data_IF_656031268236
#
_entry.id   IF_656031268236
#
_cell.length_a   1.000
_cell.length_b   1.000
_cell.length_c   1.000
_cell.angle_alpha   90.00
_cell.angle_beta   90.00
_cell.angle_gamma   90.00
#
_symmetry.space_group_name_H-M   'P 1'
#
loop_
_entity.id
_entity.type
_entity.pdbx_description
1 polymer ?
#
# COMPACT_ATOMS: atom_id res chain seq x y z
N UNK A 1 16.75 33.59 19.92
CA UNK A 1 16.68 32.00 19.39
C UNK A 1 15.26 31.02 19.78
N UNK A 2 15.14 30.41 18.82
CA UNK A 2 13.62 29.65 19.17
C UNK A 2 13.75 28.07 19.67
N UNK A 3 14.15 28.39 20.89
CA UNK A 3 13.95 26.97 22.36
C UNK A 3 12.65 25.97 22.27
N UNK A 4 13.05 25.28 22.58
CA UNK A 4 11.54 24.46 22.73
C UNK A 4 10.30 24.35 22.11
N UNK A 5 10.35 24.38 20.28
CA UNK A 5 9.52 24.57 19.46
C UNK A 5 9.50 22.53 19.32
N UNK A 6 8.40 22.09 20.08
CA UNK A 6 7.91 20.32 19.65
C UNK A 6 7.17 20.86 18.55
N UNK A 7 6.77 21.16 17.86
CA UNK A 7 5.87 21.30 16.54
C UNK A 7 6.13 22.88 15.37
N UNK A 8 5.68 22.46 14.09
CA UNK A 8 6.06 23.37 12.83
C UNK A 8 4.66 24.06 13.41
N UNK A 9 4.68 25.08 12.90
CA UNK A 9 4.07 26.03 12.42
C UNK A 9 3.04 25.77 11.21
N UNK A 10 4.42 25.58 10.53
CA UNK A 10 3.55 25.76 8.50
C UNK A 10 3.21 27.11 8.12
N UNK A 11 3.59 27.99 8.90
CA UNK A 11 3.28 29.64 8.68
C UNK A 11 1.73 29.93 8.34
N UNK A 12 1.30 29.22 9.91
CA UNK A 12 -0.26 29.26 9.65
C UNK A 12 -0.76 29.71 11.24
N UNK A 13 -1.76 30.11 11.70
CA UNK A 13 -2.43 30.67 13.01
C UNK A 13 -2.98 29.10 13.21
N UNK A 14 -3.29 28.89 14.40
CA UNK A 14 -3.36 27.66 15.24
C UNK A 14 -4.76 27.58 14.72
N UNK A 15 -6.07 28.16 14.74
CA UNK A 15 -7.02 27.22 13.99
C UNK A 15 -7.08 26.70 12.71
N UNK A 16 -6.31 27.38 11.76
CA UNK A 16 -6.31 26.91 10.27
C UNK A 16 -4.89 25.49 10.40
N UNK A 17 -4.53 26.04 10.91
CA UNK A 17 -3.40 24.78 11.12
C UNK A 17 -4.15 23.53 11.58
N UNK A 18 -5.24 23.77 12.60
CA UNK A 18 -5.85 22.05 13.04
C UNK A 18 -6.46 22.16 12.17
N UNK A 19 -7.42 23.15 11.46
CA UNK A 19 -8.34 22.74 10.12
C UNK A 19 -7.73 21.80 8.86
N UNK A 20 -6.33 22.08 8.64
CA UNK A 20 -5.41 21.92 7.61
C UNK A 20 -5.15 20.29 7.98
N UNK A 21 -4.66 20.27 9.18
CA UNK A 21 -4.89 18.65 9.69
C UNK A 21 -5.86 17.51 9.74
N UNK A 22 -6.58 18.11 10.20
CA UNK A 22 -7.91 17.37 10.09
C UNK A 22 -8.19 16.98 8.67
N UNK A 23 -8.58 17.89 7.99
CA UNK A 23 -8.81 17.58 6.59
C UNK A 23 -8.06 16.41 6.13
N UNK A 24 -6.41 17.12 6.18
CA UNK A 24 -5.23 16.05 5.43
C UNK A 24 -5.35 14.73 6.05
N UNK A 25 -5.87 14.47 7.40
CA UNK A 25 -6.47 13.35 8.49
C UNK A 25 -7.20 12.52 7.75
N UNK A 26 -8.47 13.15 7.54
CA UNK A 26 -9.96 12.56 6.53
C UNK A 26 -9.17 11.76 5.38
N UNK A 27 -8.60 12.49 4.75
CA UNK A 27 -8.05 12.30 3.32
C UNK A 27 -7.15 11.16 3.72
N UNK A 28 -6.33 11.00 4.60
CA UNK A 28 -5.07 9.86 4.49
C UNK A 28 -6.37 8.83 4.70
N UNK A 29 -7.02 8.86 5.91
CA UNK A 29 -7.83 7.62 6.02
C UNK A 29 -8.52 7.18 5.16
N UNK A 30 -9.56 8.02 4.19
CA UNK A 30 -10.24 7.83 3.25
C UNK A 30 -9.41 7.10 1.67
N UNK A 31 -8.87 7.76 1.23
CA UNK A 31 -7.47 7.53 0.45
C UNK A 31 -6.14 6.16 0.60
N UNK A 32 -5.84 6.31 2.10
CA UNK A 32 -4.42 5.79 2.19
C UNK A 32 -3.62 6.10 1.78
N UNK A 33 -3.57 6.73 0.99
CA UNK A 33 -2.34 7.80 0.62
C UNK A 33 -2.46 8.95 0.02
N UNK A 34 -1.49 10.06 0.23
CA UNK A 34 -2.24 11.54 -0.06
C UNK A 34 -0.20 12.11 -0.48
N UNK A 35 -0.43 12.77 -1.63
CA UNK A 35 0.62 13.75 -1.84
C UNK A 35 0.92 14.83 -1.32
N UNK A 36 1.74 15.53 -0.91
CA UNK A 36 1.99 16.56 0.30
C UNK A 36 3.85 17.05 0.01
N UNK A 37 4.16 18.44 0.49
CA UNK A 37 5.00 18.37 1.48
C UNK A 37 5.84 17.44 2.37
N UNK A 38 6.64 17.20 2.36
CA UNK A 38 7.45 16.62 3.37
C UNK A 38 7.24 17.52 5.22
N UNK A 39 7.38 18.86 5.18
CA UNK A 39 6.75 19.46 6.00
C UNK A 39 5.81 19.45 6.91
N UNK A 40 4.51 19.39 5.95
CA UNK A 40 3.02 19.48 6.26
C UNK A 40 3.33 17.60 6.46
N UNK A 41 3.19 16.14 5.84
CA UNK A 41 3.62 15.37 6.16
C UNK A 41 3.99 14.68 7.92
N UNK A 42 5.45 15.49 7.85
CA UNK A 42 5.88 15.13 9.25
C UNK A 42 4.68 15.54 10.25
N UNK A 43 4.19 17.14 10.36
CA UNK A 43 3.35 17.90 11.18
C UNK A 43 1.91 16.24 11.26
N UNK A 44 1.77 16.08 9.96
CA UNK A 44 0.68 15.31 9.84
C UNK A 44 0.46 13.82 10.52
N UNK A 45 2.13 13.13 10.73
CA UNK A 45 2.49 12.44 10.83
C UNK A 45 2.25 12.46 12.65
N UNK A 46 2.23 13.18 13.20
CA UNK A 46 2.35 13.10 15.09
C UNK A 46 0.50 13.70 15.06
N UNK A 47 0.21 13.87 13.93
CA UNK A 47 -1.45 14.39 14.42
C UNK A 47 -2.24 13.08 14.25
N UNK A 48 -2.22 12.26 13.10
CA UNK A 48 -2.63 11.25 12.49
C UNK A 48 -2.39 9.87 13.78
N UNK A 49 -1.15 9.78 13.72
CA UNK A 49 -0.66 8.02 14.28
C UNK A 49 -1.36 8.06 16.08
N UNK A 50 -1.57 8.84 16.80
CA UNK A 50 -2.68 8.95 18.12
C UNK A 50 -3.91 8.65 17.27
N UNK A 51 -4.45 9.09 16.63
CA UNK A 51 -6.34 8.76 15.91
C UNK A 51 -6.06 7.63 16.12
N UNK A 52 -5.16 6.79 15.05
CA UNK A 52 -5.29 5.09 14.98
C UNK A 52 -4.87 4.71 16.52
N UNK A 53 -3.99 4.67 16.79
CA UNK A 53 -3.67 4.08 18.00
C UNK A 53 -4.70 3.97 19.31
N UNK A 54 -5.56 5.07 18.88
CA UNK A 54 -6.87 5.15 19.78
C UNK A 54 -8.35 4.17 18.96
N UNK A 55 -8.31 4.40 17.59
CA UNK A 55 -9.31 3.41 17.11
C UNK A 55 -9.24 1.71 17.18
N UNK A 56 -7.62 1.19 17.82
CA UNK A 56 -7.61 0.34 18.05
C UNK A 56 -8.74 -0.79 19.56
N UNK A 57 -9.32 0.72 20.09
CA UNK A 57 -10.33 -0.39 21.19
C UNK A 57 -11.83 0.72 20.69
N UNK A 58 -12.59 0.13 20.29
CA UNK A 58 -13.57 0.41 19.67
C UNK A 58 -14.86 0.72 20.64
N UNK A 59 -14.39 1.65 21.22
CA UNK A 59 -15.38 2.00 22.15
C UNK A 59 -16.23 3.39 21.67
N UNK A 60 -17.35 4.05 22.49
CA UNK A 60 -18.57 5.32 22.10
C UNK A 60 -17.09 6.00 22.59
N UNK A 61 -16.44 6.04 23.44
CA UNK A 61 -15.46 7.23 23.65
C UNK A 61 -14.74 7.60 22.98
N UNK A 62 -13.85 6.81 22.65
CA UNK A 62 -12.82 7.04 21.37
C UNK A 62 -13.79 7.22 20.37
N UNK A 63 -14.47 6.80 19.85
CA UNK A 63 -15.15 7.34 18.55
C UNK A 63 -15.28 8.62 18.92
N UNK A 64 -16.00 9.21 19.79
CA UNK A 64 -16.40 10.52 19.88
C UNK A 64 -15.31 11.60 20.17
N UNK A 65 -13.87 11.11 20.75
CA UNK A 65 -12.54 11.67 20.97
C UNK A 65 -12.18 11.82 19.48
N UNK A 66 -12.08 10.79 18.69
CA UNK A 66 -12.04 10.77 17.10
C UNK A 66 -12.83 11.37 16.32
N UNK A 67 -13.68 11.58 16.60
CA UNK A 67 -15.02 12.41 16.07
C UNK A 67 -14.61 14.02 16.04
N UNK A 68 -14.15 14.27 17.21
CA UNK A 68 -13.81 15.69 17.72
C UNK A 68 -12.82 16.55 17.21
N UNK A 69 -12.10 15.53 16.49
CA UNK A 69 -10.52 15.96 15.85
C UNK A 69 -11.13 15.84 14.37
N UNK A 70 -11.51 14.49 13.56
CA UNK A 70 -11.61 14.71 12.48
C UNK A 70 -12.86 15.35 11.81
N UNK A 71 -13.73 15.58 12.73
CA UNK A 71 -15.12 16.41 12.42
C UNK A 71 -15.89 16.13 11.07
N UNK A 72 -15.24 14.29 10.82
CA UNK A 72 -16.22 14.05 9.35
C UNK A 72 -16.47 12.42 9.48
N UNK A 73 -17.80 12.18 9.78
CA UNK A 73 -18.63 10.63 9.72
C UNK A 73 -17.86 9.74 9.10
N UNK A 74 -17.28 10.15 7.37
CA UNK A 74 -17.00 9.11 6.67
C UNK A 74 -15.32 8.71 6.74
N UNK A 75 -14.94 9.08 7.55
CA UNK A 75 -13.38 9.10 7.91
C UNK A 75 -13.35 8.26 9.39
N UNK A 76 -14.20 8.94 10.19
CA UNK A 76 -14.26 7.56 11.45
C UNK A 76 -14.69 6.70 11.32
N UNK A 77 -15.90 6.35 10.57
CA UNK A 77 -16.31 4.83 10.25
C UNK A 77 -15.10 4.16 9.15
N UNK A 78 -14.37 4.57 8.44
CA UNK A 78 -13.26 4.00 8.00
C UNK A 78 -12.11 3.75 8.38
N UNK A 79 -11.96 4.63 9.42
CA UNK A 79 -10.67 4.44 10.28
C UNK A 79 -11.01 3.16 11.54
N UNK A 80 -12.50 2.97 11.80
CA UNK A 80 -12.99 2.07 12.99
C UNK A 80 -13.37 0.78 12.04
N UNK A 81 -13.89 0.82 11.18
CA UNK A 81 -14.02 -0.34 10.23
C UNK A 81 -13.10 -1.25 9.65
N UNK A 82 -12.14 -0.30 8.94
CA UNK A 82 -11.43 -0.98 7.81
C UNK A 82 -9.88 -0.72 8.36
N UNK A 83 -9.79 0.13 8.93
CA UNK A 83 -8.52 0.63 9.34
C UNK A 83 -8.02 0.35 10.64
N UNK A 84 -8.56 -0.17 11.51
CA UNK A 84 -8.70 -0.56 12.86
C UNK A 84 -8.19 -1.90 12.94
N UNK A 85 -8.87 -2.93 12.09
CA UNK A 85 -8.75 -4.25 12.09
C UNK A 85 -7.49 -4.62 10.98
N UNK A 86 -6.72 -4.37 10.14
CA UNK A 86 -5.17 -4.10 9.31
C UNK A 86 -4.25 -3.63 10.14
N UNK A 87 -4.49 -2.71 11.26
CA UNK A 87 -3.07 -2.15 12.21
C UNK A 87 -3.49 -2.83 13.33
N UNK A 88 -4.37 -3.63 13.70
CA UNK A 88 -4.62 -4.63 15.11
C UNK A 88 -3.05 -4.78 16.06
N UNK A 89 -2.51 -6.05 14.80
CA UNK A 89 -1.03 -6.30 15.19
C UNK A 89 -0.05 -5.08 15.18
N UNK A 90 0.11 -4.36 14.42
CA UNK A 90 1.12 -3.26 14.82
C UNK A 90 1.49 -2.72 15.79
N UNK A 91 2.45 -2.35 16.61
CA UNK A 91 2.57 -1.52 18.01
C UNK A 91 2.54 -0.21 17.69
N UNK A 92 2.76 0.24 16.40
CA UNK A 92 3.41 2.01 15.98
C UNK A 92 3.46 1.74 14.91
N UNK A 93 4.04 2.99 14.39
CA UNK A 93 4.47 3.55 13.12
C UNK A 93 3.88 3.23 12.33
N UNK A 94 2.34 3.65 12.22
CA UNK A 94 1.56 3.33 10.80
C UNK A 94 1.36 3.79 9.50
N UNK A 95 2.02 4.80 9.59
CA UNK A 95 2.59 5.65 8.14
C UNK A 95 3.84 5.73 8.07
N UNK A 96 4.21 6.10 6.50
CA UNK A 96 5.29 6.28 5.79
C UNK A 96 5.40 7.04 5.40
N UNK A 97 6.73 8.17 5.50
CA UNK A 97 6.73 9.12 4.28
C UNK A 97 8.07 8.67 3.22
N UNK A 98 6.84 8.51 2.05
CA UNK A 98 8.00 8.32 1.31
C UNK A 98 8.36 9.70 0.33
N UNK A 99 9.82 10.00 0.09
CA UNK A 99 10.17 11.35 -0.64
C UNK A 99 10.43 11.08 -2.32
N UNK A 100 9.48 12.11 -2.78
CA UNK A 100 9.48 12.03 -4.13
C UNK A 100 10.54 13.36 -5.01
N UNK A 101 10.86 14.03 -4.43
CA UNK A 101 12.05 15.06 -4.97
C UNK A 101 10.83 16.49 -5.26
N UNK A 102 11.90 17.35 -5.63
CA UNK A 102 11.35 18.69 -5.35
C UNK A 102 10.11 18.87 -6.62
N UNK A 103 9.17 20.08 -5.97
CA UNK A 103 7.94 20.69 -7.29
C UNK A 103 8.97 21.50 -7.86
N UNK A 104 8.63 21.50 -9.21
CA UNK A 104 8.62 22.59 -10.22
C UNK A 104 8.07 23.76 -9.74
N UNK A 105 8.97 25.20 -9.96
CA UNK A 105 8.31 26.55 -9.51
C UNK A 105 8.54 26.76 -8.07
N UNK A 106 8.53 26.32 -6.96
CA UNK A 106 9.05 26.66 -5.42
C UNK A 106 9.67 26.25 -5.11
N UNK A 107 10.72 24.94 -5.85
CA UNK A 107 11.61 23.76 -5.10
C UNK A 107 11.31 23.46 -3.69
N UNK A 108 10.11 22.87 -3.32
CA UNK A 108 9.15 22.04 -2.22
C UNK A 108 9.52 21.05 -2.05
N UNK A 109 10.35 20.27 -1.36
CA UNK A 109 9.94 18.78 -0.81
C UNK A 109 8.63 18.42 -0.96
N UNK A 110 8.61 17.35 -2.46
CA UNK A 110 7.74 16.71 -1.99
C UNK A 110 7.65 15.63 -1.63
N UNK A 111 6.43 14.70 -0.97
CA UNK A 111 6.69 13.29 -0.79
C UNK A 111 4.87 12.48 -1.06
N UNK A 112 5.13 11.39 -0.92
CA UNK A 112 3.99 10.69 -0.36
C UNK A 112 4.04 9.93 1.23
N UNK A 113 2.56 10.56 1.58
CA UNK A 113 2.70 9.80 2.95
C UNK A 113 1.42 8.57 2.72
N UNK A 114 1.84 7.22 3.31
CA UNK A 114 0.86 6.50 3.04
C UNK A 114 0.19 5.80 4.48
N UNK A 115 -0.33 4.81 4.79
CA UNK A 115 -0.91 3.91 5.77
C UNK A 115 0.00 2.45 4.89
N UNK A 116 0.66 2.28 6.10
CA UNK A 116 1.89 0.90 5.84
C UNK A 116 1.22 -0.19 5.51
N UNK A 117 0.23 -0.68 5.73
CA UNK A 117 -0.70 -1.57 5.59
C UNK A 117 -1.37 -1.88 4.32
N UNK A 118 -1.60 -1.10 3.80
CA UNK A 118 -1.62 -0.75 2.17
C UNK A 118 -1.33 -0.84 1.23
N UNK A 119 0.06 -0.33 1.83
CA UNK A 119 0.90 -0.74 0.44
C UNK A 119 1.48 -2.11 -0.31
N UNK A 120 -0.13 -2.79 -0.86
CA UNK A 120 0.03 -4.14 -1.46
C UNK A 120 1.55 -4.44 -2.29
N UNK A 121 2.22 -3.39 -2.74
CA UNK A 121 3.17 -3.74 -3.65
C UNK A 121 4.75 -4.02 -2.58
N UNK A 122 4.70 -3.58 -0.93
CA UNK A 122 5.62 -3.66 -0.46
C UNK A 122 5.53 -4.83 0.26
N UNK A 123 4.22 -5.27 0.38
CA UNK A 123 3.83 -6.73 1.20
C UNK A 123 4.00 -8.07 0.38
N UNK A 124 3.37 -7.55 -0.70
CA UNK A 124 4.09 -8.35 -1.24
C UNK A 124 5.36 -8.78 -2.16
N UNK A 125 6.45 -8.25 -2.02
CA UNK A 125 7.71 -8.51 -1.76
C UNK A 125 8.68 -9.19 -0.64
N UNK A 126 7.92 -9.06 0.56
CA UNK A 126 8.07 -10.23 1.18
C UNK A 126 7.82 -11.19 1.50
N UNK A 127 6.82 -11.98 0.68
CA UNK A 127 6.12 -12.84 0.44
C UNK A 127 7.48 -13.85 -0.65
N UNK A 128 7.30 -13.05 -1.47
CA UNK A 128 8.43 -13.74 -2.45
C UNK A 128 10.32 -13.41 -1.87
N UNK A 129 10.03 -12.89 -1.59
CA UNK A 129 11.57 -13.25 -0.75
C UNK A 129 11.66 -14.64 0.28
N UNK A 130 10.44 -14.61 1.45
CA UNK A 130 10.77 -15.56 2.32
C UNK A 130 10.17 -17.06 1.30
N UNK A 131 9.99 -17.21 0.20
CA UNK A 131 9.65 -18.56 -0.68
C UNK A 131 11.12 -18.79 -1.72
N UNK A 132 11.79 -17.69 -1.99
CA UNK A 132 13.07 -17.40 -2.39
C UNK A 132 14.36 -18.60 -1.15
N UNK A 133 14.40 -17.75 -0.41
CA UNK A 133 14.97 -18.34 0.71
C UNK A 133 15.04 -19.96 1.30
N UNK A 134 13.93 -20.11 1.20
CA UNK A 134 12.90 -21.23 1.24
C UNK A 134 13.43 -22.42 0.31
N UNK A 135 13.54 -22.12 -1.15
CA UNK A 135 13.95 -22.67 -2.16
C UNK A 135 15.19 -23.06 -2.32
N UNK A 136 16.08 -21.77 -1.88
CA UNK A 136 17.88 -22.15 -1.86
C UNK A 136 17.70 -23.06 -1.46
N UNK A 137 17.69 -22.76 0.20
CA UNK A 137 18.03 -24.12 0.94
C UNK A 137 17.65 -25.65 0.99
N UNK A 138 16.74 -25.79 -0.11
CA UNK A 138 16.01 -27.49 -0.16
C UNK A 138 16.84 -27.57 -1.50
N UNK A 139 17.59 -26.57 -2.50
CA UNK A 139 18.73 -26.78 -3.29
C UNK A 139 20.33 -27.42 -3.31
N UNK A 140 20.27 -26.95 -1.54
CA UNK A 140 21.51 -27.35 -1.11
C UNK A 140 21.47 -28.76 -0.36
N UNK A 141 20.66 -29.30 0.14
CA UNK A 141 20.75 -30.65 0.35
C UNK A 141 20.32 -32.11 -0.40
N UNK A 142 20.47 -31.74 -1.31
CA UNK A 142 20.16 -32.84 -2.68
C UNK A 142 21.74 -33.02 -3.67
N UNK A 143 22.29 -32.56 -3.55
CA UNK A 143 23.90 -33.14 -4.09
C UNK A 143 24.85 -33.89 -2.78
N UNK A 144 24.52 -35.29 -3.28
CA UNK A 144 25.38 -36.18 -2.63
C UNK A 144 26.02 -37.06 -3.82
N UNK A 145 27.23 -36.94 -4.59
CA UNK A 145 27.83 -37.69 -5.55
C UNK A 145 27.36 -38.89 -5.46
N UNK A 146 27.33 -39.61 -6.84
CA UNK A 146 27.39 -41.10 -7.15
C UNK A 146 28.50 -40.93 -8.58
N UNK A 147 29.12 -41.60 -8.06
CA UNK A 147 30.59 -42.15 -9.27
C UNK A 147 30.10 -43.05 -10.52
N UNK A 148 30.38 -42.56 -11.83
CA UNK A 148 30.97 -43.61 -12.66
C UNK A 148 30.63 -44.79 -13.18
N UNK A 149 29.46 -45.15 -14.44
CA UNK A 149 30.33 -45.74 -15.27
C UNK A 149 29.62 -46.25 -16.79
N UNK A 150 30.03 -45.80 -18.07
CA UNK A 150 30.14 -46.08 -19.03
C UNK A 150 29.01 -47.47 -19.81
N UNK A 151 29.26 -46.48 -20.96
CA UNK A 151 29.04 -47.16 -22.74
C UNK A 151 27.83 -46.83 -22.96
N UNK A 152 27.82 -45.76 -24.35
CA UNK A 152 27.83 -46.26 -25.75
C UNK A 152 26.00 -46.19 -26.04
N UNK A 153 26.05 -45.53 -27.44
CA UNK A 153 25.80 -46.18 -28.42
C UNK A 153 24.60 -45.80 -29.16
N UNK A 154 24.36 -44.69 -29.78
CA UNK A 154 23.72 -44.91 -31.48
C UNK A 154 22.10 -44.85 -31.20
N UNK A 155 21.84 -43.61 -31.81
CA UNK A 155 21.60 -43.63 -33.09
C UNK A 155 20.19 -42.69 -33.35
N UNK A 156 19.74 -41.56 -34.61
CA UNK A 156 19.19 -41.66 -35.55
C UNK A 156 17.63 -42.01 -35.54
N UNK A 157 17.08 -41.13 -35.80
CA UNK A 157 16.45 -40.53 -37.04
C UNK A 157 14.96 -40.15 -36.81
N UNK A 158 14.52 -38.71 -36.99
CA UNK A 158 13.77 -38.42 -38.59
C UNK A 158 12.14 -38.35 -37.83
N UNK A 159 12.07 -37.05 -38.29
CA UNK A 159 10.53 -36.66 -39.19
C UNK A 159 9.46 -37.11 -38.77
N UNK A 160 8.69 -36.18 -38.85
CA UNK A 160 7.36 -35.37 -39.94
C UNK A 160 6.71 -34.98 -39.37
N UNK A 161 5.96 -33.73 -39.50
CA UNK A 161 5.08 -32.93 -40.14
C UNK A 161 3.75 -33.24 -39.60
N UNK A 162 2.81 -32.06 -39.16
CA UNK A 162 1.48 -32.18 -39.75
C UNK A 162 0.83 -30.92 -39.36
N UNK A 163 0.62 -30.49 -40.29
CA UNK A 163 -0.31 -29.13 -40.39
C UNK A 163 -1.87 -29.47 -40.18
N UNK A 164 -2.59 -28.33 -39.72
CA UNK A 164 -3.89 -28.17 -40.12
C UNK A 164 -4.80 -27.38 -39.01
N UNK A 165 -5.04 -26.12 -39.16
CA UNK A 165 -6.04 -25.49 -39.44
C UNK A 165 -7.79 -26.11 -39.15
N UNK A 166 -8.32 -25.21 -38.46
CA UNK A 166 -9.65 -24.70 -39.16
C UNK A 166 -10.39 -23.72 -38.25
N UNK A 167 -10.62 -22.62 -39.52
CA UNK A 167 -11.38 -21.35 -39.05
C UNK A 167 -12.73 -21.90 -38.94
N UNK A 168 -13.90 -20.82 -37.99
CA UNK A 168 -15.01 -20.49 -39.35
C UNK A 168 -15.80 -19.92 -37.53
N UNK A 169 -16.08 -18.80 -37.52
CA UNK A 169 -17.27 -17.77 -38.29
C UNK A 169 -18.77 -18.23 -37.18
N UNK A 170 -18.90 -17.37 -36.84
CA UNK A 170 -20.23 -16.39 -37.28
C UNK A 170 -20.70 -15.64 -36.09
N UNK A 171 -21.20 -14.28 -36.28
CA UNK A 171 -21.71 -13.59 -37.03
C UNK A 171 -23.35 -13.41 -35.81
N UNK A 172 -23.37 -12.22 -35.42
CA UNK A 172 -24.65 -10.84 -35.88
C UNK A 172 -25.73 -11.79 -34.85
N UNK A 173 -26.51 -10.56 -34.66
CA UNK A 173 -27.86 -10.28 -34.83
C UNK A 173 -28.43 -8.96 -33.28
N UNK A 174 -28.27 -8.00 -33.42
CA UNK A 174 -28.65 -6.66 -33.86
C UNK A 174 -29.97 -7.12 -33.37
N UNK A 175 -30.86 -6.01 -32.64
CA UNK A 175 -32.32 -5.19 -32.57
C UNK A 175 -33.09 -5.78 -31.35
N UNK A 176 -33.26 -4.10 -30.97
CA UNK A 176 -34.59 -3.83 -30.31
C UNK A 176 -35.91 -3.72 -30.36
N UNK A 177 -36.45 -3.35 -29.56
CA UNK A 177 -37.25 -2.35 -29.31
C UNK A 177 -37.96 -1.91 -27.82
N UNK A 178 -37.72 -0.44 -27.15
CA UNK A 178 -38.88 0.40 -27.00
C UNK A 178 -40.35 0.08 -26.32
N UNK A 179 -40.06 1.06 -25.28
CA UNK A 179 -41.35 1.60 -24.94
C UNK A 179 -42.11 1.01 -23.50
N UNK A 180 -42.19 1.31 -22.65
CA UNK A 180 -43.03 1.80 -21.73
C UNK A 180 -42.08 2.59 -20.72
#
# INVERSE_FOLDING_TARGET
MRHGKRFNHLSRKAPHRKSMLSNMASSLIIHKKIETTVAKAKALRTYVEPLITKSKSDTTHSRRQVFSLLQDKNSVNELFNNVSEKIADRPGGYTRIIKMGNRLGDNAEMCVIELVDYNLLLLGEEKDKKTKSRRRRRRKTSQKPVDDKSIASKSEDEKSKGDNNNDKKNTKKDKKDKES
#
